data_IF_374930333405
#
_entry.id   IF_374930333405
#
_cell.length_a   1.000
_cell.length_b   1.000
_cell.length_c   1.000
_cell.angle_alpha   90.00
_cell.angle_beta   90.00
_cell.angle_gamma   90.00
#
_symmetry.space_group_name_H-M   'P 1'
#
loop_
_entity.id
_entity.type
_entity.pdbx_description
1 polymer ?
#
# COMPACT_ATOMS: atom_id res chain seq x y z
N UNK A 1 -4.70 11.98 13.39
CA UNK A 1 -4.70 11.63 11.78
C UNK A 1 -5.84 10.39 11.60
N UNK A 2 -6.42 10.36 10.38
CA UNK A 2 -7.32 9.21 9.88
C UNK A 2 -6.54 9.11 8.58
N UNK A 3 -6.19 7.40 8.36
CA UNK A 3 -5.52 6.70 7.59
C UNK A 3 -5.56 7.23 5.93
N UNK A 4 -6.76 8.02 5.63
CA UNK A 4 -6.63 8.07 4.50
C UNK A 4 -6.21 9.51 4.05
N UNK A 5 -6.31 10.82 5.29
CA UNK A 5 -5.68 12.03 5.72
C UNK A 5 -4.27 11.80 5.11
N UNK A 6 -3.02 11.04 5.77
CA UNK A 6 -2.00 10.86 5.66
C UNK A 6 -1.53 9.63 4.64
N UNK A 7 -2.66 8.97 3.73
CA UNK A 7 -2.45 8.32 2.70
C UNK A 7 -2.45 9.72 1.53
N UNK A 8 -3.66 10.25 1.31
CA UNK A 8 -3.69 11.48 0.61
C UNK A 8 -3.20 12.88 0.59
N UNK A 9 -2.15 12.67 1.98
CA UNK A 9 -1.29 14.02 2.00
C UNK A 9 0.43 13.65 0.82
N UNK A 10 0.37 12.40 0.58
CA UNK A 10 1.36 11.90 -0.20
C UNK A 10 1.03 11.64 -1.72
N UNK A 11 -0.48 11.66 -1.76
CA UNK A 11 -0.61 12.11 -3.76
C UNK A 11 0.04 12.85 -4.04
N UNK A 12 0.50 11.92 -5.87
CA UNK A 12 1.02 12.49 -6.28
C UNK A 12 2.97 12.51 -5.91
N UNK A 13 3.66 11.70 -5.28
CA UNK A 13 4.81 11.39 -4.60
C UNK A 13 5.40 10.85 -6.14
N UNK A 14 6.37 10.70 -6.29
CA UNK A 14 6.95 9.97 -7.46
C UNK A 14 8.05 9.37 -7.45
N UNK A 15 8.95 8.54 -8.17
CA UNK A 15 10.19 8.52 -8.26
C UNK A 15 10.71 9.39 -9.49
N UNK A 16 11.92 9.55 -8.99
CA UNK A 16 12.47 10.84 -9.92
C UNK A 16 13.24 10.06 -10.43
N UNK A 17 13.66 10.38 -11.63
CA UNK A 17 14.74 9.70 -12.90
C UNK A 17 16.41 10.68 -12.51
N UNK A 18 16.98 9.60 -12.17
CA UNK A 18 18.91 9.68 -12.14
C UNK A 18 18.70 8.92 -10.55
N UNK A 19 20.23 9.64 -10.28
CA UNK A 19 20.83 8.71 -9.27
C UNK A 19 20.26 9.62 -7.90
N UNK A 20 19.24 10.46 -8.00
CA UNK A 20 19.23 10.68 -6.82
C UNK A 20 17.37 10.00 -6.73
N UNK A 21 16.87 9.23 -5.36
CA UNK A 21 16.07 8.77 -5.25
C UNK A 21 15.20 9.76 -4.60
N UNK A 22 14.12 9.58 -4.73
CA UNK A 22 13.16 10.87 -4.31
C UNK A 22 12.72 10.56 -2.41
N UNK A 23 13.50 11.50 -1.92
CA UNK A 23 13.70 11.53 0.16
C UNK A 23 12.39 11.06 0.41
N UNK A 24 11.03 11.40 -0.12
CA UNK A 24 9.98 10.60 -0.03
C UNK A 24 9.89 9.01 0.84
N UNK A 25 9.61 8.79 -0.92
CA UNK A 25 10.09 7.63 -1.19
C UNK A 25 11.13 6.93 0.12
N UNK A 26 12.34 7.35 -0.21
CA UNK A 26 12.94 7.18 1.05
C UNK A 26 12.61 6.96 2.48
N UNK A 27 11.98 7.95 2.88
CA UNK A 27 11.85 8.00 4.54
C UNK A 27 10.76 7.11 4.57
N UNK A 28 9.79 6.48 3.53
CA UNK A 28 9.35 5.40 4.31
C UNK A 28 9.72 4.43 4.56
N UNK A 29 10.69 3.68 4.15
CA UNK A 29 11.93 2.48 4.46
C UNK A 29 12.32 2.92 5.82
N UNK A 30 13.40 4.40 5.95
CA UNK A 30 14.23 4.35 7.10
C UNK A 30 13.01 4.27 7.97
N UNK A 31 11.97 4.91 8.19
CA UNK A 31 10.83 5.13 9.52
C UNK A 31 10.52 3.71 9.58
N UNK A 32 10.65 2.65 9.00
CA UNK A 32 10.53 1.24 9.34
C UNK A 32 11.20 0.43 9.64
N UNK A 33 12.62 1.28 9.86
CA UNK A 33 13.93 0.25 9.79
C UNK A 33 14.68 -0.16 8.88
N UNK A 34 14.19 -0.15 7.62
CA UNK A 34 14.74 -0.58 6.44
C UNK A 34 15.99 1.01 5.69
N UNK A 35 16.57 0.62 6.35
CA UNK A 35 18.36 1.27 6.48
C UNK A 35 18.67 1.03 4.70
N UNK A 36 19.22 2.62 4.03
CA UNK A 36 20.27 2.00 3.15
C UNK A 36 19.74 1.11 1.89
N UNK A 37 18.07 1.11 1.70
CA UNK A 37 17.43 0.82 0.69
C UNK A 37 17.67 1.47 -0.82
N UNK A 38 18.41 0.54 -1.88
CA UNK A 38 18.08 1.49 -3.06
C UNK A 38 17.09 0.92 -4.02
N UNK A 39 16.04 1.98 -4.52
CA UNK A 39 14.62 1.70 -5.45
C UNK A 39 15.29 0.86 -6.34
N UNK A 40 14.90 -0.53 -6.75
CA UNK A 40 14.94 -1.08 -8.20
C UNK A 40 13.98 -1.36 -8.19
N UNK A 41 13.78 -1.96 -9.77
CA UNK A 41 11.94 -2.40 -10.56
C UNK A 41 11.42 -3.39 -9.51
N UNK A 42 12.49 -4.35 -8.89
CA UNK A 42 11.93 -5.21 -8.27
C UNK A 42 11.24 -4.63 -6.53
N UNK A 43 11.79 -3.75 -6.45
CA UNK A 43 11.28 -3.03 -4.75
C UNK A 43 9.96 -2.60 -5.23
N UNK A 44 9.08 -3.36 -4.88
CA UNK A 44 7.47 -2.77 -5.06
C UNK A 44 7.76 -2.17 -3.35
N UNK A 45 7.56 -0.97 -3.38
CA UNK A 45 7.68 0.46 -2.16
C UNK A 45 6.33 0.98 -2.24
N UNK A 46 5.17 -0.48 -2.82
CA UNK A 46 3.88 0.10 -2.68
C UNK A 46 3.35 -0.22 -0.95
N UNK A 47 4.16 -1.43 -0.43
CA UNK A 47 3.81 -2.07 0.97
C UNK A 47 4.71 -0.84 2.13
N UNK A 48 5.74 -0.57 1.30
CA UNK A 48 6.65 0.65 2.26
C UNK A 48 5.47 1.66 2.55
N UNK A 49 4.99 2.23 1.52
CA UNK A 49 4.08 3.25 1.59
C UNK A 49 2.89 3.28 2.35
N UNK A 50 2.11 1.85 2.59
CA UNK A 50 1.06 1.17 3.32
C UNK A 50 1.34 1.26 5.20
N UNK A 51 2.79 0.68 5.00
CA UNK A 51 3.00 0.51 6.29
C UNK A 51 3.72 2.04 6.99
N UNK A 52 4.19 2.57 6.04
CA UNK A 52 4.31 3.99 6.47
C UNK A 52 3.02 4.68 7.19
N UNK A 53 1.78 4.56 6.10
CA UNK A 53 0.79 5.31 6.86
C UNK A 53 0.43 4.61 7.84
N UNK A 54 -0.01 3.39 7.82
CA UNK A 54 -0.62 2.81 9.02
C UNK A 54 0.19 3.16 10.54
N UNK A 55 1.46 2.96 10.45
CA UNK A 55 2.15 3.99 11.46
C UNK A 55 2.25 4.74 12.09
N UNK A 56 1.70 5.60 11.23
CA UNK A 56 1.85 7.14 11.23
C UNK A 56 0.12 7.26 11.69
N UNK A 57 -0.85 6.66 11.79
CA UNK A 57 -1.87 6.74 11.63
C UNK A 57 -2.21 6.23 13.13
N UNK A 58 -0.83 5.15 13.88
CA UNK A 58 -1.53 4.56 15.22
C UNK A 58 -2.05 3.23 15.23
N UNK A 59 -2.53 2.74 13.49
CA UNK A 59 -2.64 1.63 13.04
C UNK A 59 -2.07 0.12 13.22
N UNK A 60 -2.42 -1.12 13.16
CA UNK A 60 -1.47 -2.55 13.29
C UNK A 60 -0.38 -2.10 11.42
N UNK A 61 0.45 -2.80 11.51
CA UNK A 61 1.14 -2.66 10.03
C UNK A 61 1.76 -4.48 9.88
N UNK A 62 1.87 -4.27 8.87
CA UNK A 62 2.86 -5.73 8.64
C UNK A 62 4.28 -5.93 8.81
N UNK A 63 4.79 -4.56 8.89
CA UNK A 63 6.74 -4.79 8.90
C UNK A 63 7.35 -4.90 7.82
N UNK A 64 6.27 -5.33 6.62
CA UNK A 64 7.22 -6.35 5.83
C UNK A 64 6.65 -5.79 4.44
N UNK A 65 8.04 -5.53 3.26
CA UNK A 65 7.79 -4.79 2.01
C UNK A 65 6.97 -5.68 0.99
N UNK A 66 6.78 -7.00 1.13
CA UNK A 66 5.63 -7.79 0.11
C UNK A 66 4.52 -7.78 0.77
N UNK A 67 4.07 -7.06 -0.34
CA UNK A 67 1.65 -7.18 -0.59
C UNK A 67 1.54 -8.35 0.07
N UNK A 68 1.81 -9.06 -0.11
CA UNK A 68 1.07 -10.31 0.65
C UNK A 68 0.92 -10.59 2.38
N UNK A 69 2.20 -9.82 2.79
CA UNK A 69 2.30 -9.96 4.42
C UNK A 69 0.88 -9.18 4.93
N UNK A 70 0.20 -8.25 4.38
CA UNK A 70 -1.28 -8.23 4.65
C UNK A 70 -1.82 -8.87 4.90
N UNK A 71 -2.45 -9.93 4.63
CA UNK A 71 -3.06 -10.91 5.20
C UNK A 71 -3.34 -11.59 5.96
N UNK A 72 -2.02 -11.21 6.72
CA UNK A 72 -1.82 -11.48 8.03
C UNK A 72 -1.95 -10.64 8.95
N UNK A 73 -2.34 -9.40 8.59
CA UNK A 73 -2.74 -8.15 9.71
C UNK A 73 -4.12 -7.67 9.52
N UNK A 74 -4.80 -7.51 10.82
CA UNK A 74 -6.27 -6.75 10.98
C UNK A 74 -7.15 -8.32 10.75
N UNK A 75 -8.11 -7.18 10.86
CA UNK A 75 -9.12 -8.23 10.39
C UNK A 75 -9.95 -8.31 9.04
N UNK A 76 -10.27 -9.43 8.44
CA UNK A 76 -10.59 -9.50 7.28
C UNK A 76 -12.14 -9.43 7.15
N UNK A 77 -12.72 -8.85 5.91
CA UNK A 77 -13.64 -8.34 5.88
C UNK A 77 -13.98 -8.43 4.28
N UNK A 78 -15.68 -7.97 4.16
CA UNK A 78 -16.17 -8.71 2.88
C UNK A 78 -16.61 -7.13 2.11
N UNK A 79 -17.01 -6.43 3.09
CA UNK A 79 -17.85 -5.06 2.66
C UNK A 79 -17.23 -3.66 3.40
N UNK A 80 -15.90 -3.41 2.65
CA UNK A 80 -14.98 -2.41 2.37
C UNK A 80 -15.48 -0.90 2.45
N UNK A 81 -14.67 -0.43 3.61
CA UNK A 81 -15.19 0.74 3.57
C UNK A 81 -13.79 1.92 3.25
N UNK A 82 -13.79 3.38 3.29
CA UNK A 82 -13.05 4.08 2.82
C UNK A 82 -11.70 3.72 3.92
N UNK A 83 -10.64 3.75 2.98
CA UNK A 83 -9.24 3.47 3.87
C UNK A 83 -9.15 2.18 4.74
N UNK A 84 -9.78 1.09 3.98
CA UNK A 84 -9.68 -0.15 4.33
C UNK A 84 -8.41 -0.77 3.20
N UNK A 85 -7.51 -1.73 4.26
CA UNK A 85 -6.64 -2.27 3.61
C UNK A 85 -7.05 -2.91 2.25
N UNK A 86 -6.43 -3.20 1.11
CA UNK A 86 -6.94 -4.04 0.23
C UNK A 86 -5.52 -4.36 -0.33
N UNK A 87 -5.75 -5.71 -0.31
CA UNK A 87 -4.59 -7.00 -0.97
C UNK A 87 -4.61 -7.63 -2.31
N UNK A 88 -3.86 -7.18 -3.43
CA UNK A 88 -4.04 -8.04 -4.87
C UNK A 88 -3.26 -8.70 -5.51
N UNK A 89 -3.25 -9.81 -5.67
CA UNK A 89 -2.50 -10.50 -6.50
C UNK A 89 -1.81 -9.68 -7.73
N UNK A 90 -0.76 -10.23 -8.47
CA UNK A 90 -0.34 -10.28 -9.43
C UNK A 90 0.21 -10.57 -9.92
N UNK A 91 0.03 -11.13 -11.45
CA UNK A 91 0.87 -12.36 -12.39
C UNK A 91 -0.43 -13.51 -12.24
N UNK A 92 -0.09 -14.18 -11.32
CA UNK A 92 -0.67 -15.43 -10.49
C UNK A 92 -1.35 -15.29 -9.35
N UNK A 93 -2.92 -15.63 -8.87
CA UNK A 93 -3.05 -15.91 -7.80
C UNK A 93 -2.26 -16.30 -6.62
N UNK A 94 -1.85 -17.78 -6.98
CA UNK A 94 -1.14 -18.27 -5.80
C UNK A 94 0.59 -17.92 -5.93
N UNK A 95 0.43 -16.90 -6.68
CA UNK A 95 2.08 -16.61 -6.65
C UNK A 95 2.61 -15.70 -4.93
N UNK A 96 3.62 -15.36 -4.68
CA UNK A 96 3.94 -14.22 -3.72
C UNK A 96 3.73 -12.91 -4.17
N UNK A 97 3.90 -12.63 -5.49
CA UNK A 97 3.47 -11.37 -6.14
C UNK A 97 2.45 -10.89 -5.65
N UNK A 98 1.91 -9.20 -5.57
CA UNK A 98 0.86 -8.45 -5.20
C UNK A 98 1.11 -7.25 -4.82
N UNK A 99 0.25 -6.45 -5.03
CA UNK A 99 0.11 -5.33 -4.79
C UNK A 99 -0.85 -4.95 -3.72
N UNK A 100 -0.56 -3.75 -2.73
CA UNK A 100 -1.70 -3.22 -1.50
C UNK A 100 -1.78 -1.81 -1.41
N UNK A 101 -2.70 -1.38 -1.06
CA UNK A 101 -2.78 -0.17 -0.88
C UNK A 101 -4.59 0.81 0.13
N UNK A 102 -4.99 1.59 -0.61
CA UNK A 102 -6.52 1.75 0.61
C UNK A 102 -7.52 1.73 -0.39
N UNK A 103 -8.54 1.13 -0.22
CA UNK A 103 -9.87 1.10 -0.65
C UNK A 103 -10.18 2.74 -0.60
N UNK A 104 -10.85 2.88 -2.00
CA UNK A 104 -11.30 4.21 -2.28
C UNK A 104 -12.72 4.11 -2.96
N UNK A 105 -13.00 3.35 -3.88
CA UNK A 105 -14.37 3.00 -4.24
C UNK A 105 -14.50 1.71 -4.98
N UNK A 106 -15.58 1.54 -5.68
CA UNK A 106 -15.62 0.08 -6.24
C UNK A 106 -16.71 0.20 -7.33
N UNK A 107 -16.86 -0.39 -8.71
CA UNK A 107 -17.86 -0.26 -9.24
C UNK A 107 -18.00 -1.99 -10.08
N UNK A 108 -18.98 -2.34 -10.87
CA UNK A 108 -19.24 -3.27 -11.40
C UNK A 108 -17.76 -4.36 -11.33
N UNK A 109 -16.96 -3.78 -12.40
CA UNK A 109 -15.78 -4.79 -12.35
C UNK A 109 -14.30 -4.63 -11.51
N UNK A 110 -14.43 -3.22 -11.33
CA UNK A 110 -13.08 -2.75 -10.79
C UNK A 110 -13.43 -2.15 -9.32
N UNK A 111 -12.08 -2.28 -8.85
CA UNK A 111 -12.03 -1.23 -7.26
C UNK A 111 -10.62 0.06 -7.77
N UNK A 112 -11.16 1.25 -6.89
CA UNK A 112 -10.26 1.80 -6.62
C UNK A 112 -9.78 1.85 -5.87
N UNK A 113 -8.04 1.61 -5.87
CA UNK A 113 -7.29 2.11 -4.90
C UNK A 113 -6.35 3.06 -4.65
N UNK A 114 -5.80 3.71 -3.37
CA UNK A 114 -4.75 4.75 -3.04
C UNK A 114 -3.89 3.93 -2.81
N UNK A 115 -2.37 3.75 -3.89
CA UNK A 115 -1.39 3.56 -3.36
C UNK A 115 -0.11 4.22 -3.95
N UNK A 116 1.06 3.42 -3.16
CA UNK A 116 2.35 3.75 -3.69
C UNK A 116 2.83 2.71 -4.87
N UNK A 117 3.60 2.77 -5.29
CA UNK A 117 4.25 2.59 -6.46
C UNK A 117 3.28 2.04 -7.50
N UNK A 118 2.26 2.94 -7.84
CA UNK A 118 1.03 2.85 -8.74
C UNK A 118 1.96 3.50 -10.10
N UNK A 119 2.42 2.91 -11.07
CA UNK A 119 3.49 3.54 -12.09
C UNK A 119 4.13 4.15 -11.47
N UNK A 120 5.15 4.53 -10.54
CA UNK A 120 6.18 5.10 -9.95
C UNK A 120 6.07 5.57 -9.65
N UNK A 121 4.48 5.92 -8.42
CA UNK A 121 3.98 7.32 -8.12
C UNK A 121 3.10 6.85 -6.62
N UNK A 122 2.25 7.66 -6.31
CA UNK A 122 1.23 7.57 -5.34
C UNK A 122 -0.20 8.25 -5.99
N UNK A 123 -0.70 7.18 -6.00
CA UNK A 123 -1.89 7.94 -6.93
C UNK A 123 -3.27 6.95 -6.41
N UNK A 124 -4.41 7.30 -7.22
CA UNK A 124 -5.44 6.45 -6.98
C UNK A 124 -5.40 5.60 -8.33
N UNK A 125 -5.52 4.25 -8.72
CA UNK A 125 -5.67 3.58 -9.93
C UNK A 125 -6.61 2.26 -9.60
N UNK A 126 -7.49 2.02 -10.84
CA UNK A 126 -8.26 1.42 -10.97
C UNK A 126 -7.53 -0.22 -11.42
N UNK A 127 -8.09 -0.83 -10.34
CA UNK A 127 -7.68 -2.80 -10.63
C UNK A 127 -8.98 -3.29 -11.27
N UNK A 128 -8.99 -4.69 -11.83
CA UNK A 128 -9.88 -5.81 -11.23
C UNK A 128 -10.91 -6.25 -10.33
N UNK A 129 -11.53 -6.40 -9.94
CA UNK A 129 -12.12 -7.02 -8.78
C UNK A 129 -11.43 -8.49 -8.77
N UNK A 130 -11.43 -9.38 -9.54
CA UNK A 130 -10.70 -10.58 -9.56
C UNK A 130 -9.50 -10.88 -9.13
N UNK A 131 -8.83 -9.58 -9.02
CA UNK A 131 -7.20 -9.68 -8.86
C UNK A 131 -7.40 -8.88 -6.72
N UNK A 132 -8.61 -8.98 -6.47
CA UNK A 132 -8.59 -8.76 -4.94
C UNK A 132 -8.46 -9.91 -4.19
N UNK A 133 -7.77 -10.36 -3.40
CA UNK A 133 -7.35 -11.65 -2.73
C UNK A 133 -8.23 -11.03 -1.41
N UNK A 134 -7.87 -10.03 -0.53
CA UNK A 134 -8.82 -9.81 0.78
C UNK A 134 -8.89 -8.26 0.88
N UNK A 135 -9.68 -7.82 1.99
CA UNK A 135 -10.14 -6.22 2.07
C UNK A 135 -9.42 -6.75 3.90
N UNK A 136 -8.96 -5.67 4.47
CA UNK A 136 -8.34 -5.77 5.78
C UNK A 136 -8.83 -4.62 6.27
N UNK A 137 -9.58 -4.68 7.62
CA UNK A 137 -10.09 -3.85 8.51
C UNK A 137 -8.69 -3.53 9.49
N UNK A 138 -8.17 -2.41 9.19
CA UNK A 138 -6.36 -2.21 10.31
C UNK A 138 -6.93 -1.80 11.82
N UNK A 139 -6.20 -2.83 12.95
CA UNK A 139 -6.97 -2.21 14.13
C UNK A 139 -5.69 -1.10 15.04
N UNK A 140 -6.69 -0.04 15.41
CA UNK A 140 -5.82 0.92 15.98
C UNK A 140 -4.83 0.31 17.62
N UNK A 141 -4.23 1.19 17.63
CA UNK A 141 -3.51 1.09 18.43
C UNK A 141 -4.35 1.55 19.65
N UNK A 142 -4.71 1.58 21.01
CA UNK A 142 -5.20 2.11 21.85
C UNK A 142 -4.32 3.14 22.92
#
# INVERSE_FOLDING_TARGET
MNILEIALSQYGVSEISGSNDNQKIISYFNELGYKGLELNEETGWCSAFVNWVAKKSGYSFSGKLNARSWLTVGESIHTPELGDVVVLWRENPVSWKGHVGFYIKETSGFIYVLGGNQRKRVCIQAYPKSQVLEFKKLIKHG
#
